data_IF_426801288032
#
_entry.id   IF_426801288032
#
_cell.length_a   1.000
_cell.length_b   1.000
_cell.length_c   1.000
_cell.angle_alpha   90.00
_cell.angle_beta   90.00
_cell.angle_gamma   90.00
#
_symmetry.space_group_name_H-M   'P 1'
#
loop_
_entity.id
_entity.type
_entity.pdbx_description
1 polymer ?
#
# COMPACT_ATOMS: atom_id res chain seq x y z
N UNK A 1 28.00 -18.82 -18.66
CA UNK A 1 28.23 -20.09 -17.64
C UNK A 1 27.31 -21.11 -17.61
N UNK A 2 25.91 -20.63 -17.60
CA UNK A 2 24.74 -21.83 -17.59
C UNK A 2 24.83 -22.98 -18.82
N UNK A 3 24.84 -22.88 -19.40
CA UNK A 3 25.36 -23.91 -20.89
C UNK A 3 26.44 -25.13 -20.56
N UNK A 4 27.78 -24.06 -19.79
CA UNK A 4 28.82 -24.97 -20.06
C UNK A 4 28.27 -26.43 -18.82
N UNK A 5 27.90 -25.36 -17.66
CA UNK A 5 26.95 -26.70 -16.49
C UNK A 5 26.57 -27.19 -17.12
N UNK A 6 25.29 -27.30 -17.75
CA UNK A 6 24.45 -28.26 -18.55
C UNK A 6 25.45 -29.14 -18.71
N UNK A 7 25.74 -29.19 -19.82
CA UNK A 7 26.56 -29.68 -21.18
C UNK A 7 27.80 -30.96 -20.21
N UNK A 8 27.78 -30.34 -18.89
CA UNK A 8 28.84 -31.80 -18.34
C UNK A 8 28.06 -32.05 -17.22
N UNK A 9 27.25 -31.79 -16.95
CA UNK A 9 26.03 -32.60 -15.96
C UNK A 9 26.14 -33.56 -16.94
N UNK A 10 25.44 -33.41 -18.31
CA UNK A 10 25.13 -34.31 -19.19
C UNK A 10 26.14 -35.57 -19.33
N UNK A 11 27.43 -34.69 -19.98
CA UNK A 11 27.97 -35.70 -19.82
C UNK A 11 28.38 -37.02 -18.42
N UNK A 12 28.14 -36.06 -17.22
CA UNK A 12 28.89 -36.80 -15.94
C UNK A 12 28.05 -37.90 -15.72
N UNK A 13 26.37 -37.64 -16.48
CA UNK A 13 25.33 -38.54 -16.07
C UNK A 13 25.38 -39.66 -16.84
N UNK A 14 25.91 -39.55 -18.40
CA UNK A 14 26.52 -40.53 -19.35
C UNK A 14 27.27 -41.70 -18.57
N UNK A 15 28.78 -40.98 -17.64
CA UNK A 15 29.51 -41.88 -17.50
C UNK A 15 29.26 -42.24 -15.74
N UNK A 16 28.13 -41.55 -15.34
CA UNK A 16 27.78 -42.28 -13.77
C UNK A 16 26.27 -43.60 -14.45
N UNK A 17 26.26 -43.84 -15.64
CA UNK A 17 25.10 -44.78 -15.98
C UNK A 17 26.16 -45.93 -15.97
N UNK A 18 28.13 -46.04 -15.82
CA UNK A 18 28.50 -46.74 -15.77
C UNK A 18 28.44 -47.51 -14.77
N UNK A 19 28.55 -46.93 -13.82
CA UNK A 19 28.70 -46.92 -12.23
C UNK A 19 27.75 -47.88 -11.47
N UNK A 20 27.87 -48.81 -10.59
CA UNK A 20 26.93 -49.38 -9.74
C UNK A 20 26.43 -48.68 -8.94
N UNK A 21 26.63 -47.43 -7.97
CA UNK A 21 26.22 -46.40 -7.96
C UNK A 21 25.28 -45.79 -8.53
N UNK A 22 24.80 -45.60 -9.80
CA UNK A 22 24.19 -44.62 -10.16
C UNK A 22 22.79 -44.27 -9.26
N UNK A 23 22.37 -45.24 -8.58
CA UNK A 23 21.02 -45.34 -7.75
C UNK A 23 21.41 -44.13 -6.62
N UNK A 24 22.19 -43.88 -6.13
CA UNK A 24 22.41 -43.07 -4.59
C UNK A 24 22.51 -41.66 -5.62
N UNK A 25 23.60 -41.63 -6.55
CA UNK A 25 23.58 -40.58 -7.03
C UNK A 25 22.90 -40.15 -7.76
N UNK A 26 21.50 -40.61 -8.54
CA UNK A 26 20.26 -39.46 -8.96
C UNK A 26 19.70 -38.96 -7.46
N UNK A 27 19.02 -40.15 -6.98
CA UNK A 27 19.17 -40.09 -5.40
C UNK A 27 19.41 -38.78 -4.94
N UNK A 28 20.56 -38.17 -4.34
CA UNK A 28 21.30 -37.31 -3.71
C UNK A 28 21.07 -36.05 -4.86
N UNK A 29 21.18 -36.20 -6.48
CA UNK A 29 21.32 -34.97 -6.93
C UNK A 29 19.56 -34.19 -6.85
N UNK A 30 18.46 -35.29 -6.86
CA UNK A 30 17.28 -34.87 -7.03
C UNK A 30 16.71 -34.19 -5.69
N UNK A 31 17.60 -34.68 -4.92
CA UNK A 31 17.40 -34.00 -3.08
C UNK A 31 17.78 -32.32 -2.92
N UNK A 32 18.85 -32.48 -3.59
CA UNK A 32 19.91 -31.59 -3.80
C UNK A 32 19.02 -30.14 -4.63
N UNK A 33 18.65 -30.68 -5.99
CA UNK A 33 18.05 -29.98 -6.75
C UNK A 33 16.45 -29.53 -6.11
N UNK A 34 16.00 -30.42 -5.14
CA UNK A 34 14.91 -29.68 -4.57
C UNK A 34 15.03 -29.28 -3.19
N UNK A 35 16.33 -29.45 -2.65
CA UNK A 35 16.69 -28.52 -1.45
C UNK A 35 17.26 -26.86 -1.70
N UNK A 36 18.17 -27.14 -3.31
CA UNK A 36 18.70 -25.55 -3.49
C UNK A 36 17.53 -24.73 -4.76
N UNK A 37 16.28 -25.72 -4.48
CA UNK A 37 15.69 -25.19 -5.74
C UNK A 37 16.11 -24.68 -7.28
N UNK A 38 16.44 -25.51 -7.72
CA UNK A 38 17.02 -25.93 -9.18
C UNK A 38 16.38 -26.65 -10.12
N UNK A 39 14.92 -26.62 -10.94
CA UNK A 39 14.42 -26.88 -11.99
C UNK A 39 14.90 -27.62 -12.75
N UNK A 40 16.16 -27.15 -13.16
CA UNK A 40 16.95 -27.20 -14.78
C UNK A 40 18.01 -28.58 -14.54
N UNK A 41 18.25 -29.30 -12.92
CA UNK A 41 19.20 -30.21 -12.70
C UNK A 41 18.24 -31.66 -13.02
N UNK A 42 16.73 -31.38 -12.48
CA UNK A 42 15.58 -32.41 -12.58
C UNK A 42 15.53 -32.43 -13.85
N UNK A 43 14.83 -31.17 -14.80
CA UNK A 43 14.42 -31.21 -16.08
C UNK A 43 15.44 -32.02 -17.22
N UNK A 44 17.07 -32.23 -16.86
CA UNK A 44 17.96 -32.48 -17.50
C UNK A 44 18.25 -34.15 -17.30
N UNK A 45 18.08 -34.20 -15.68
CA UNK A 45 18.17 -35.98 -15.90
C UNK A 45 17.19 -36.58 -16.04
N UNK A 46 15.84 -36.01 -16.24
CA UNK A 46 14.65 -36.73 -16.35
C UNK A 46 14.48 -36.94 -18.29
N UNK A 47 15.27 -36.03 -18.84
CA UNK A 47 15.34 -35.56 -20.04
C UNK A 47 16.48 -36.63 -20.77
N UNK A 48 17.80 -36.79 -20.16
CA UNK A 48 18.51 -37.64 -20.39
C UNK A 48 18.32 -39.41 -19.91
N UNK A 49 17.99 -39.21 -18.84
CA UNK A 49 17.61 -40.84 -18.45
C UNK A 49 16.36 -40.73 -17.71
N UNK A 50 15.38 -41.24 -18.06
CA UNK A 50 13.45 -41.34 -18.10
C UNK A 50 13.45 -42.16 -16.76
N UNK A 51 13.91 -43.05 -16.69
CA UNK A 51 14.46 -44.29 -15.57
C UNK A 51 14.52 -43.78 -14.17
N UNK A 52 15.37 -42.82 -14.02
CA UNK A 52 15.77 -42.00 -12.97
C UNK A 52 14.62 -41.62 -12.31
N UNK A 53 13.31 -41.42 -12.60
CA UNK A 53 12.60 -41.42 -11.85
C UNK A 53 11.97 -42.54 -11.00
N UNK A 54 12.37 -43.27 -11.16
CA UNK A 54 12.22 -44.54 -10.11
C UNK A 54 12.80 -44.64 -8.90
N UNK A 55 14.07 -43.62 -8.95
CA UNK A 55 14.81 -43.28 -7.73
C UNK A 55 14.29 -41.66 -7.18
N UNK A 56 13.10 -41.09 -7.56
CA UNK A 56 12.43 -39.94 -6.97
C UNK A 56 12.01 -40.26 -5.59
N UNK A 57 12.84 -39.85 -4.41
CA UNK A 57 11.77 -39.66 -2.99
C UNK A 57 10.88 -39.38 -2.92
N UNK A 58 10.08 -39.74 -1.72
CA UNK A 58 9.28 -38.54 -1.20
C UNK A 58 9.43 -37.33 -0.60
N UNK A 59 10.92 -37.43 -0.33
CA UNK A 59 11.45 -36.32 0.87
C UNK A 59 11.72 -35.31 -0.28
N UNK A 60 12.02 -35.36 -1.41
CA UNK A 60 12.04 -34.78 -2.64
C UNK A 60 10.65 -33.87 -2.69
N UNK A 61 9.65 -34.72 -3.37
CA UNK A 61 8.39 -33.82 -3.58
C UNK A 61 7.91 -32.97 -2.18
N UNK A 62 8.58 -33.28 -0.35
CA UNK A 62 8.04 -32.70 0.41
C UNK A 62 8.75 -31.31 0.56
N UNK A 63 9.77 -31.37 0.17
CA UNK A 63 10.82 -30.51 -0.17
C UNK A 63 10.55 -29.32 -1.11
N UNK A 64 10.54 -30.07 -1.93
CA UNK A 64 9.54 -29.00 -2.93
C UNK A 64 8.01 -28.39 -2.79
N UNK A 65 7.33 -28.88 -1.83
CA UNK A 65 5.96 -28.21 -1.69
C UNK A 65 6.72 -27.37 0.00
N UNK A 66 7.25 -27.71 1.03
CA UNK A 66 7.67 -26.89 1.96
C UNK A 66 8.32 -25.79 1.52
N UNK A 67 9.40 -25.74 0.26
CA UNK A 67 10.01 -24.62 -0.35
C UNK A 67 9.60 -24.13 -1.32
N UNK A 68 7.87 -24.01 -1.52
CA UNK A 68 7.24 -23.55 -2.21
C UNK A 68 8.22 -23.57 -3.98
N UNK A 69 8.77 -24.19 -4.31
CA UNK A 69 9.14 -24.52 -5.44
C UNK A 69 7.93 -24.93 -6.70
N UNK A 70 7.28 -24.15 -7.30
CA UNK A 70 6.20 -24.40 -8.15
C UNK A 70 7.17 -25.18 -9.03
N UNK A 71 7.99 -25.08 -9.85
CA UNK A 71 8.38 -25.57 -11.02
C UNK A 71 8.87 -26.78 -10.87
N UNK A 72 9.61 -27.16 -9.93
CA UNK A 72 9.66 -28.77 -9.50
C UNK A 72 8.37 -29.47 -9.10
N UNK A 73 7.87 -28.76 -8.26
CA UNK A 73 6.61 -29.23 -8.17
C UNK A 73 5.48 -30.21 -9.18
N UNK A 74 5.35 -29.15 -10.38
CA UNK A 74 4.44 -29.38 -11.74
C UNK A 74 5.14 -30.69 -12.70
N UNK A 75 6.91 -30.16 -12.46
CA UNK A 75 7.61 -31.28 -12.88
C UNK A 75 7.38 -32.99 -12.64
N UNK A 76 7.35 -33.06 -11.43
CA UNK A 76 7.02 -34.10 -10.85
C UNK A 76 5.56 -34.69 -10.97
N UNK A 77 4.51 -33.33 -10.85
CA UNK A 77 3.42 -33.46 -11.65
C UNK A 77 2.92 -34.67 -13.04
N UNK A 78 3.81 -33.62 -13.43
CA UNK A 78 3.21 -33.86 -15.13
C UNK A 78 4.47 -35.02 -15.98
N UNK A 79 5.33 -35.23 -14.74
CA UNK A 79 5.61 -36.72 -15.18
C UNK A 79 4.66 -38.33 -14.55
N UNK A 80 3.54 -38.18 -13.69
CA UNK A 80 2.81 -38.97 -13.87
C UNK A 80 3.18 -40.19 -12.76
N UNK A 81 3.83 -39.63 -11.75
CA UNK A 81 3.43 -40.09 -10.22
C UNK A 81 2.88 -39.91 -9.40
N UNK A 82 1.84 -39.24 -9.63
CA UNK A 82 0.13 -38.16 -8.73
C UNK A 82 0.05 -39.50 -7.59
N UNK A 83 0.10 -41.09 -7.92
CA UNK A 83 -0.59 -42.06 -7.32
C UNK A 83 -0.29 -42.55 -6.20
N UNK A 84 1.14 -42.92 -6.68
CA UNK A 84 1.83 -43.86 -5.33
C UNK A 84 2.56 -42.93 -4.28
N UNK A 85 2.99 -41.43 -4.57
CA UNK A 85 3.95 -40.56 -3.56
C UNK A 85 2.88 -39.82 -2.74
N UNK A 86 1.07 -39.18 -3.15
CA UNK A 86 0.66 -38.70 -2.16
C UNK A 86 0.00 -39.90 -1.59
N UNK A 87 -0.30 -41.25 -1.44
CA UNK A 87 -0.33 -41.89 -0.74
C UNK A 87 0.34 -42.46 0.49
N UNK A 88 1.68 -42.75 -0.08
CA UNK A 88 2.70 -42.75 0.89
C UNK A 88 3.55 -41.87 1.65
N UNK A 89 3.77 -40.64 1.65
CA UNK A 89 3.57 -39.19 2.99
C UNK A 89 2.68 -39.35 4.09
N UNK A 90 3.32 -40.43 4.21
CA UNK A 90 2.94 -40.51 6.38
C UNK A 90 3.97 -40.16 7.00
N UNK A 91 4.37 -38.97 7.47
CA UNK A 91 5.84 -39.07 8.13
C UNK A 91 5.63 -39.55 9.15
N UNK A 92 6.61 -40.60 10.18
CA UNK A 92 6.78 -41.38 11.29
C UNK A 92 6.57 -40.81 12.55
N UNK A 93 7.21 -39.45 12.32
CA UNK A 93 7.00 -38.37 13.27
C UNK A 93 5.76 -37.40 13.49
N UNK A 94 5.35 -37.14 12.90
CA UNK A 94 4.02 -35.79 12.96
C UNK A 94 2.71 -36.51 12.08
N UNK A 95 2.63 -37.55 11.38
CA UNK A 95 1.30 -37.70 10.60
C UNK A 95 1.07 -36.14 9.75
N UNK A 96 1.49 -35.72 9.43
CA UNK A 96 1.32 -34.54 8.32
C UNK A 96 1.47 -34.78 6.67
N UNK A 97 0.27 -34.63 6.36
CA UNK A 97 -0.13 -34.56 5.11
C UNK A 97 0.50 -33.83 4.12
N UNK A 98 0.78 -34.16 2.57
CA UNK A 98 1.30 -33.07 2.07
C UNK A 98 0.22 -31.49 1.82
N UNK A 99 -1.27 -31.18 2.03
CA UNK A 99 -1.75 -30.62 2.17
C UNK A 99 -1.48 -29.54 3.35
N UNK A 100 -1.55 -30.37 4.72
CA UNK A 100 -0.62 -29.83 6.08
C UNK A 100 0.50 -28.87 6.05
N UNK A 101 1.79 -29.45 4.94
CA UNK A 101 3.24 -29.09 4.53
C UNK A 101 2.76 -27.59 3.73
N UNK A 102 1.84 -28.08 2.89
CA UNK A 102 1.02 -26.76 2.24
C UNK A 102 0.82 -25.62 2.73
N UNK A 103 -0.01 -26.20 4.12
CA UNK A 103 -0.81 -24.96 5.06
C UNK A 103 0.34 -24.04 5.68
N UNK A 104 1.58 -25.21 6.16
CA UNK A 104 2.88 -24.62 6.78
C UNK A 104 3.20 -23.24 6.19
N UNK A 105 3.71 -22.12 7.18
CA UNK A 105 4.50 -21.15 6.53
C UNK A 105 5.83 -21.11 5.83
N UNK A 106 5.88 -20.93 4.78
CA UNK A 106 7.02 -21.18 4.02
C UNK A 106 8.43 -20.29 4.63
N UNK A 107 9.74 -21.15 4.41
CA UNK A 107 10.36 -20.76 4.71
C UNK A 107 10.90 -18.99 4.46
N UNK A 108 11.72 -18.79 5.68
CA UNK A 108 11.88 -17.38 5.46
C UNK A 108 12.47 -16.70 4.29
N UNK A 109 13.59 -17.44 3.56
CA UNK A 109 13.97 -17.31 2.15
C UNK A 109 13.33 -17.22 0.74
N UNK A 110 12.44 -17.84 0.89
CA UNK A 110 10.79 -17.39 0.19
C UNK A 110 9.92 -16.70 0.64
N UNK A 111 9.77 -16.55 2.18
CA UNK A 111 9.05 -15.35 2.46
C UNK A 111 9.47 -14.01 2.24
N UNK A 112 10.53 -13.58 2.16
CA UNK A 112 11.49 -12.51 2.21
C UNK A 112 11.45 -12.40 -0.05
N UNK A 113 11.36 -12.97 -0.71
CA UNK A 113 11.36 -12.88 -1.96
C UNK A 113 10.19 -12.20 -2.88
N UNK A 114 8.87 -12.41 -2.01
CA UNK A 114 7.95 -11.85 -2.12
C UNK A 114 7.34 -11.06 -1.10
N UNK A 115 7.27 -11.33 -0.22
CA UNK A 115 6.44 -10.06 1.23
C UNK A 115 7.14 -9.12 1.45
N UNK A 116 8.94 -8.92 0.80
CA UNK A 116 9.49 -7.55 0.63
C UNK A 116 8.74 -6.32 0.32
N UNK A 117 8.12 -6.87 -0.78
CA UNK A 117 7.58 -5.10 -1.98
C UNK A 117 6.00 -5.26 -1.47
N UNK A 118 5.38 -6.57 -1.74
CA UNK A 118 4.16 -6.92 -0.89
C UNK A 118 3.44 -6.29 0.17
N UNK A 119 4.34 -6.49 0.86
CA UNK A 119 3.92 -6.54 2.35
C UNK A 119 4.31 -4.78 2.66
N UNK A 120 5.26 -4.16 2.11
CA UNK A 120 5.70 -2.65 1.79
C UNK A 120 4.47 -2.07 1.40
N UNK A 121 3.87 -2.22 0.06
CA UNK A 121 2.82 -1.95 -0.47
C UNK A 121 1.72 -2.06 0.07
N UNK A 122 0.89 -3.29 1.10
CA UNK A 122 0.13 -3.10 1.42
C UNK A 122 0.09 -2.32 3.08
N UNK A 123 1.54 -2.03 4.06
CA UNK A 123 1.58 -1.44 4.74
C UNK A 123 0.96 -0.08 4.49
N UNK A 124 1.75 0.65 3.55
CA UNK A 124 1.92 2.07 2.64
C UNK A 124 -0.18 2.26 2.48
N UNK A 125 -0.94 0.96 1.61
CA UNK A 125 -1.99 0.95 1.28
C UNK A 125 -3.05 1.53 2.52
N UNK A 126 -2.59 0.73 3.62
CA UNK A 126 -3.16 0.81 5.04
C UNK A 126 -3.12 2.05 5.98
N UNK A 127 -2.27 2.33 5.43
CA UNK A 127 -1.76 3.84 5.86
C UNK A 127 -2.65 4.71 5.48
N UNK A 128 -2.73 4.92 3.93
CA UNK A 128 -3.23 6.00 3.42
C UNK A 128 -4.71 5.91 3.43
N UNK A 129 -5.47 4.54 3.14
CA UNK A 129 -6.62 4.61 3.98
C UNK A 129 -7.19 4.68 4.96
N UNK A 130 -5.95 4.84 6.10
CA UNK A 130 -6.46 4.80 7.62
C UNK A 130 -6.29 6.36 7.76
N UNK A 131 -5.27 7.04 7.10
CA UNK A 131 -5.25 8.50 6.87
C UNK A 131 -6.55 9.20 6.09
N UNK A 132 -6.90 8.34 4.84
CA UNK A 132 -8.04 9.32 4.78
C UNK A 132 -9.45 9.06 5.60
N UNK A 133 -9.38 7.99 6.12
CA UNK A 133 -10.64 8.29 6.75
C UNK A 133 -10.99 8.97 8.27
N UNK A 134 -9.56 9.18 8.62
CA UNK A 134 -9.66 10.69 9.38
C UNK A 134 -9.59 11.75 9.05
N UNK A 135 -9.44 11.97 7.54
CA UNK A 135 -9.46 13.06 7.06
C UNK A 135 -10.79 13.63 6.69
N UNK A 136 -11.50 12.66 6.64
CA UNK A 136 -12.77 12.57 5.88
C UNK A 136 -14.22 13.02 7.08
N UNK A 137 -13.39 12.28 8.12
CA UNK A 137 -14.34 12.33 9.55
C UNK A 137 -13.98 13.95 9.98
N UNK A 138 -12.62 14.37 9.99
CA UNK A 138 -12.27 15.95 10.20
C UNK A 138 -13.14 16.33 9.47
N UNK A 139 -13.35 16.33 8.19
CA UNK A 139 -13.98 16.98 7.32
C UNK A 139 -15.02 17.49 7.23
N UNK A 140 -16.01 16.27 7.40
CA UNK A 140 -17.77 16.25 8.29
C UNK A 140 -17.22 17.35 9.76
N UNK A 141 -16.83 17.10 10.59
CA UNK A 141 -16.66 17.65 11.67
C UNK A 141 -16.62 19.13 11.83
N UNK A 142 -15.96 19.68 10.23
CA UNK A 142 -15.70 21.02 9.93
C UNK A 142 -16.91 21.32 9.49
N UNK A 143 -17.31 20.74 8.38
CA UNK A 143 -18.52 20.82 7.82
C UNK A 143 -20.06 21.03 8.49
N UNK A 144 -19.76 20.63 9.81
CA UNK A 144 -21.41 20.44 10.95
C UNK A 144 -21.28 21.80 11.78
N UNK A 145 -19.45 22.32 11.92
CA UNK A 145 -19.57 23.34 12.71
C UNK A 145 -19.51 24.49 11.52
N UNK A 146 -18.78 24.31 10.63
CA UNK A 146 -19.47 26.22 9.55
C UNK A 146 -20.97 25.80 9.33
N UNK A 147 -21.78 25.07 9.05
CA UNK A 147 -23.27 25.00 8.91
C UNK A 147 -23.91 25.54 9.81
N UNK A 148 -23.65 25.06 11.03
CA UNK A 148 -23.89 25.57 12.72
C UNK A 148 -24.08 27.11 12.56
N UNK A 149 -22.86 27.60 12.22
CA UNK A 149 -22.22 28.99 11.83
C UNK A 149 -22.82 29.46 10.93
N UNK A 150 -23.26 29.11 9.53
CA UNK A 150 -24.04 30.01 8.96
C UNK A 150 -25.41 30.32 8.97
N UNK A 151 -25.94 29.13 9.88
CA UNK A 151 -27.56 29.31 10.59
C UNK A 151 -27.14 30.37 11.57
N UNK A 152 -26.30 30.53 12.65
CA UNK A 152 -26.35 31.50 13.61
C UNK A 152 -26.01 32.76 13.34
N UNK A 153 -26.73 33.40 12.35
CA UNK A 153 -26.49 34.87 12.35
C UNK A 153 -25.87 35.80 13.22
N UNK A 154 -24.36 36.24 13.54
CA UNK A 154 -23.55 37.03 13.93
C UNK A 154 -24.27 37.79 14.05
N UNK A 155 -25.13 38.49 15.40
CA UNK A 155 -25.67 39.99 15.60
C UNK A 155 -27.28 39.35 15.97
N UNK A 156 -27.62 38.49 15.38
CA UNK A 156 -28.96 38.54 15.42
C UNK A 156 -29.74 39.16 13.92
N UNK A 157 -30.80 39.32 14.15
CA UNK A 157 -32.28 39.74 13.10
C UNK A 157 -32.94 40.88 13.83
N UNK A 158 -33.21 41.55 12.71
CA UNK A 158 -34.45 42.83 13.49
C UNK A 158 -35.47 42.09 13.62
N UNK A 159 -36.41 41.83 14.21
CA UNK A 159 -37.82 41.56 14.66
C UNK A 159 -38.45 42.09 13.27
N UNK A 160 -38.75 43.37 12.81
CA UNK A 160 -39.79 43.92 12.18
C UNK A 160 -39.88 43.23 10.89
N UNK A 161 -38.62 43.08 10.45
CA UNK A 161 -37.65 43.02 8.85
C UNK A 161 -37.41 41.27 8.45
N UNK A 162 -37.13 40.70 9.41
CA UNK A 162 -36.37 39.16 9.29
C UNK A 162 -34.88 39.71 8.81
N UNK A 163 -34.24 40.49 8.43
CA UNK A 163 -32.99 41.35 8.11
C UNK A 163 -31.82 41.19 8.95
N UNK A 164 -30.64 40.22 8.39
CA UNK A 164 -29.68 40.20 9.58
C UNK A 164 -29.19 42.09 10.32
N UNK A 165 -28.98 42.38 11.27
CA UNK A 165 -28.67 43.39 11.96
C UNK A 165 -26.96 43.75 11.64
N UNK A 166 -26.43 43.12 10.86
CA UNK A 166 -25.28 43.73 9.98
C UNK A 166 -24.77 43.43 8.98
N UNK A 167 -26.79 43.34 8.06
CA UNK A 167 -26.13 43.18 6.43
C UNK A 167 -25.98 44.28 5.60
N UNK A 168 -25.36 45.37 6.07
CA UNK A 168 -24.36 46.54 5.30
C UNK A 168 -23.55 46.29 5.85
N UNK A 169 -22.65 45.92 6.86
CA UNK A 169 -21.73 45.50 7.49
C UNK A 169 -20.58 45.36 6.18
N UNK A 170 -19.46 45.26 6.21
CA UNK A 170 -18.24 44.87 5.27
C UNK A 170 -17.90 43.34 5.77
N UNK A 171 -17.72 43.81 7.12
CA UNK A 171 -17.62 42.27 7.83
C UNK A 171 -18.58 41.32 7.66
N UNK A 172 -19.77 41.43 7.86
CA UNK A 172 -20.53 40.38 7.37
C UNK A 172 -21.01 39.98 6.01
N UNK A 173 -20.77 40.56 5.16
CA UNK A 173 -20.28 40.10 3.91
C UNK A 173 -19.33 39.26 3.78
N UNK A 174 -18.05 39.72 4.47
CA UNK A 174 -16.71 38.87 4.57
C UNK A 174 -17.08 37.49 5.18
N UNK A 175 -17.66 37.32 5.80
CA UNK A 175 -18.02 36.36 6.96
C UNK A 175 -19.08 35.02 5.91
N UNK A 176 -20.27 35.77 5.75
CA UNK A 176 -20.55 35.10 4.91
C UNK A 176 -20.50 34.21 3.98
N UNK A 177 -19.70 34.71 3.18
CA UNK A 177 -18.78 34.04 1.84
C UNK A 177 -17.63 33.44 1.89
N UNK A 178 -17.22 33.64 3.36
CA UNK A 178 -16.28 32.69 3.71
C UNK A 178 -16.34 31.81 4.33
N UNK A 179 -17.36 31.91 4.97
CA UNK A 179 -17.97 30.21 5.63
C UNK A 179 -18.57 29.82 4.69
N UNK A 180 -19.82 29.84 3.47
CA UNK A 180 -19.84 29.29 2.55
C UNK A 180 -18.76 28.67 1.62
N UNK A 181 -17.65 29.55 1.38
CA UNK A 181 -16.34 28.75 1.18
C UNK A 181 -15.94 28.02 2.09
N UNK A 182 -15.79 28.05 3.20
CA UNK A 182 -14.90 26.90 3.90
C UNK A 182 -15.97 25.82 3.82
N UNK A 183 -17.35 26.04 4.13
CA UNK A 183 -18.21 24.51 3.89
C UNK A 183 -18.56 23.91 2.42
N UNK A 184 -18.21 24.75 1.33
CA UNK A 184 -18.04 23.75 0.37
C UNK A 184 -16.59 23.07 -0.15
N UNK A 185 -15.81 23.39 0.62
CA UNK A 185 -14.44 23.29 0.54
C UNK A 185 -14.25 22.00 1.76
N UNK A 186 -14.81 21.96 2.58
CA UNK A 186 -14.91 20.86 3.71
C UNK A 186 -15.67 19.60 2.91
N UNK A 187 -17.22 20.01 2.38
CA UNK A 187 -18.00 19.03 1.53
C UNK A 187 -16.91 18.26 0.44
N UNK A 188 -16.47 19.22 -0.21
CA UNK A 188 -15.18 18.60 -1.40
C UNK A 188 -14.42 17.64 -1.01
N UNK A 189 -13.49 18.31 0.07
CA UNK A 189 -12.67 17.25 0.67
C UNK A 189 -13.19 16.26 1.13
N UNK A 190 -14.43 15.92 1.78
CA UNK A 190 -14.50 14.92 2.63
C UNK A 190 -15.16 13.89 0.98
N UNK A 191 -15.32 14.38 -0.08
CA UNK A 191 -15.96 13.74 -0.71
C UNK A 191 -14.44 13.04 -1.41
N UNK A 192 -13.41 13.76 -1.59
CA UNK A 192 -12.47 13.24 -2.34
C UNK A 192 -11.88 12.09 -1.23
N UNK A 193 -11.82 12.03 -0.03
CA UNK A 193 -11.30 11.33 0.19
C UNK A 193 -12.34 10.22 0.84
N UNK A 194 -13.81 10.28 0.78
CA UNK A 194 -14.82 9.22 0.55
C UNK A 194 -14.43 8.50 -0.80
N UNK A 195 -13.64 9.36 -1.90
CA UNK A 195 -13.52 8.74 -3.20
C UNK A 195 -12.71 7.63 -3.00
N UNK A 196 -11.65 7.84 -2.20
CA UNK A 196 -10.88 6.89 -1.73
C UNK A 196 -11.11 5.77 -1.06
N UNK A 197 -12.01 6.22 -0.04
CA UNK A 197 -12.29 4.89 0.43
C UNK A 197 -13.44 4.11 0.09
N UNK A 198 -13.86 4.48 -0.93
CA UNK A 198 -14.70 3.52 -1.62
C UNK A 198 -14.61 2.90 -3.46
N UNK A 199 -13.39 3.16 -3.75
CA UNK A 199 -12.53 3.10 -5.25
C UNK A 199 -11.90 1.41 -4.78
N UNK A 200 -12.38 0.46 -5.13
CA UNK A 200 -11.21 -0.88 -5.55
C UNK A 200 -10.36 -0.29 -6.21
N UNK A 201 -8.94 -0.18 -5.73
CA UNK A 201 -7.87 -0.04 -6.45
C UNK A 201 -6.71 -1.14 -7.49
N UNK A 202 -7.21 -1.20 -8.91
CA UNK A 202 -5.72 -2.51 -9.40
C UNK A 202 -4.48 -1.67 -9.02
N UNK A 203 -3.39 -2.85 -9.45
CA UNK A 203 -2.28 -2.83 -8.75
C UNK A 203 -1.58 -1.75 -9.39
N UNK A 204 -1.76 -1.36 -10.72
CA UNK A 204 -0.72 -0.59 -11.91
C UNK A 204 -1.38 1.28 -11.85
N UNK A 205 -2.35 1.61 -11.13
CA UNK A 205 -2.84 2.59 -10.79
C UNK A 205 -2.41 3.24 -9.64
N UNK A 206 -2.34 2.53 -8.62
CA UNK A 206 -2.15 2.37 -6.88
C UNK A 206 -1.35 3.50 -6.65
N UNK A 207 -0.03 3.33 -7.54
CA UNK A 207 1.23 4.24 -6.84
C UNK A 207 0.98 5.49 -6.91
N UNK A 208 -0.04 6.25 -8.13
CA UNK A 208 0.02 7.77 -8.44
C UNK A 208 -0.98 7.98 -8.13
N UNK A 209 -2.20 7.66 -8.76
CA UNK A 209 -3.45 7.68 -8.45
C UNK A 209 -4.26 8.03 -7.12
N UNK A 210 -3.56 7.26 -5.88
CA UNK A 210 -4.11 7.19 -4.68
C UNK A 210 -3.62 8.11 -4.01
N UNK A 211 -2.18 8.32 -3.93
CA UNK A 211 -1.47 9.73 -3.14
C UNK A 211 -1.99 11.11 -3.55
N UNK A 212 -1.91 11.35 -4.90
CA UNK A 212 -2.33 12.48 -5.08
C UNK A 212 -3.86 12.69 -5.13
N UNK A 213 -5.31 11.95 -5.06
CA UNK A 213 -6.36 12.02 -4.28
C UNK A 213 -6.52 12.92 -3.19
N UNK A 214 -5.47 12.24 -2.09
CA UNK A 214 -5.30 12.18 -1.14
C UNK A 214 -4.54 14.08 -0.70
N UNK A 215 -3.54 14.20 -1.67
CA UNK A 215 -3.03 15.44 -1.28
C UNK A 215 -4.43 16.48 -2.06
N UNK A 216 -4.92 16.27 -2.88
CA UNK A 216 -5.98 17.11 -3.32
C UNK A 216 -6.88 17.20 -2.10
N UNK A 217 -7.52 16.26 -1.28
CA UNK A 217 -8.40 16.20 0.04
C UNK A 217 -7.52 16.96 0.86
N UNK A 218 -6.42 16.60 1.30
CA UNK A 218 -5.51 17.60 2.38
C UNK A 218 -5.47 19.03 2.05
N UNK A 219 -5.40 19.40 1.04
CA UNK A 219 -5.12 21.00 0.40
C UNK A 219 -6.49 21.49 0.31
N UNK A 220 -7.60 20.98 0.00
CA UNK A 220 -8.82 21.37 -0.05
C UNK A 220 -9.27 21.36 1.76
N UNK A 221 -8.97 20.85 2.40
CA UNK A 221 -9.50 20.49 4.00
C UNK A 221 -8.27 21.63 4.29
N UNK A 222 -7.40 22.34 4.41
CA UNK A 222 -6.49 23.39 4.68
C UNK A 222 -6.78 24.64 4.22
N UNK A 223 -7.45 24.71 2.81
CA UNK A 223 -7.89 25.88 2.38
C UNK A 223 -9.52 25.95 2.75
N UNK A 224 -10.18 25.09 3.33
CA UNK A 224 -11.69 24.82 4.24
C UNK A 224 -11.28 25.79 5.46
N UNK A 225 -10.32 25.25 6.60
CA UNK A 225 -10.00 25.66 7.88
C UNK A 225 -9.51 27.19 7.54
N UNK A 226 -8.29 27.93 6.63
CA UNK A 226 -8.22 29.09 6.99
C UNK A 226 -9.49 29.87 6.34
N UNK A 227 -10.72 29.57 5.68
CA UNK A 227 -11.72 30.38 5.32
C UNK A 227 -12.29 30.74 6.69
N UNK A 228 -12.38 29.06 7.50
CA UNK A 228 -13.24 28.90 8.56
C UNK A 228 -12.49 30.31 9.95
N UNK A 229 -11.11 30.21 9.69
CA UNK A 229 -10.95 30.69 10.63
C UNK A 229 -10.88 32.93 10.23
N UNK A 230 -10.69 32.69 8.91
CA UNK A 230 -11.52 34.19 8.42
C UNK A 230 -12.88 34.50 8.67
N UNK A 231 -13.94 33.87 8.44
CA UNK A 231 -15.29 33.29 8.90
C UNK A 231 -15.41 33.98 10.51
N UNK A 232 -14.41 33.36 11.23
CA UNK A 232 -14.77 33.11 12.84
C UNK A 232 -14.47 34.42 13.25
N UNK A 233 -13.01 35.03 12.89
CA UNK A 233 -12.56 36.05 12.88
C UNK A 233 -13.44 37.26 12.42
N UNK A 234 -14.22 37.23 11.58
CA UNK A 234 -15.23 38.20 10.85
C UNK A 234 -16.28 38.38 11.71
N UNK A 235 -16.77 37.26 12.70
CA UNK A 235 -18.12 37.12 13.23
C UNK A 235 -17.64 37.69 14.81
N UNK A 236 -16.37 37.47 15.18
CA UNK A 236 -16.14 37.97 16.48
C UNK A 236 -15.76 39.55 16.52
N UNK A 237 -15.42 39.93 15.37
CA UNK A 237 -15.45 41.58 15.13
C UNK A 237 -16.65 42.14 15.10
N UNK A 238 -17.55 41.39 14.19
CA UNK A 238 -19.16 41.52 14.22
C UNK A 238 -19.38 42.28 15.84
N UNK A 239 -19.38 40.99 16.78
CA UNK A 239 -19.89 41.27 17.79
C UNK A 239 -19.09 41.96 18.88
N UNK A 240 -18.16 41.84 18.70
CA UNK A 240 -17.37 43.24 19.97
C UNK A 240 -16.13 44.02 19.15
N UNK A 241 -16.28 44.34 18.17
CA UNK A 241 -15.39 45.28 17.90
C UNK A 241 -15.39 46.82 17.70
N UNK A 242 -16.90 47.09 17.95
CA UNK A 242 -16.65 48.70 18.49
C UNK A 242 -16.18 49.27 19.78
N UNK A 243 -15.81 48.39 20.57
CA UNK A 243 -15.93 48.22 22.19
C UNK A 243 -14.74 47.94 22.80
N UNK A 244 -14.03 47.31 22.34
CA UNK A 244 -12.31 46.36 23.28
C UNK A 244 -11.29 46.18 21.86
N UNK A 245 -10.33 47.21 21.70
CA UNK A 245 -8.96 47.18 20.38
C UNK A 245 -8.15 45.49 20.76
N UNK A 246 -8.13 44.87 22.80
CA UNK A 246 -7.73 43.93 23.39
C UNK A 246 -8.13 42.72 22.47
N UNK A 247 -9.43 42.64 22.39
CA UNK A 247 -10.29 41.45 22.18
C UNK A 247 -9.88 41.35 20.61
N UNK A 248 -9.36 42.08 19.71
CA UNK A 248 -8.91 42.12 18.43
C UNK A 248 -7.48 41.00 18.19
N UNK A 249 -6.64 41.88 19.08
CA UNK A 249 -5.41 41.46 19.09
C UNK A 249 -5.52 39.42 19.96
N UNK A 250 -6.65 39.34 20.80
CA UNK A 250 -6.48 37.61 21.45
C UNK A 250 -6.88 37.30 20.39
N UNK A 251 -7.59 37.46 19.54
CA UNK A 251 -8.60 36.56 18.31
C UNK A 251 -7.66 36.51 17.38
N UNK A 252 -6.62 37.61 16.71
CA UNK A 252 -5.23 37.24 15.76
C UNK A 252 -4.47 36.48 16.29
N UNK A 253 -4.30 36.31 17.47
CA UNK A 253 -3.02 35.09 17.86
C UNK A 253 -3.68 34.12 17.86
N UNK A 254 -5.11 34.00 18.38
CA UNK A 254 -6.01 32.99 18.59
C UNK A 254 -6.26 32.13 17.57
N UNK A 255 -6.71 32.64 16.03
CA UNK A 255 -7.03 32.10 14.88
C UNK A 255 -5.32 32.04 14.59
N UNK A 256 -4.19 32.60 14.42
CA UNK A 256 -3.17 32.03 13.95
C UNK A 256 -2.76 30.84 14.07
N UNK A 257 -3.14 29.88 15.49
CA UNK A 257 -2.48 28.97 16.26
C UNK A 257 -3.02 27.96 15.64
N UNK A 258 -3.92 27.58 15.01
CA UNK A 258 -4.28 26.43 14.73
C UNK A 258 -4.04 25.75 13.27
N UNK A 259 -3.78 27.16 12.07
CA UNK A 259 -3.57 27.42 11.17
C UNK A 259 -2.18 27.35 11.05
N UNK A 260 -1.42 27.99 11.77
CA UNK A 260 0.72 27.48 12.04
C UNK A 260 0.58 26.15 12.49
N UNK A 261 -0.17 25.35 13.61
CA UNK A 261 0.03 24.30 13.93
C UNK A 261 -0.47 22.99 13.03
N UNK A 262 -1.45 23.41 12.06
CA UNK A 262 -1.54 22.29 11.05
C UNK A 262 -0.62 22.77 9.62
N UNK A 263 0.21 23.77 9.44
CA UNK A 263 1.21 24.26 8.39
C UNK A 263 1.98 23.27 8.95
N UNK A 264 2.60 23.62 10.38
CA UNK A 264 3.78 22.77 10.85
C UNK A 264 3.64 20.93 10.93
N UNK A 265 2.46 20.59 11.02
CA UNK A 265 2.44 19.17 11.38
C UNK A 265 2.15 18.97 10.22
N UNK A 266 1.49 19.45 9.09
CA UNK A 266 0.73 18.61 7.86
C UNK A 266 1.79 18.85 6.69
N UNK A 267 2.65 20.08 6.48
CA UNK A 267 3.30 20.31 5.76
C UNK A 267 4.43 19.07 4.81
N UNK A 268 5.12 18.92 6.32
CA UNK A 268 6.28 17.70 5.98
C UNK A 268 5.51 16.10 5.38
N UNK A 269 4.36 15.99 6.05
CA UNK A 269 3.77 14.97 4.98
C UNK A 269 3.55 15.44 3.95
N UNK A 270 2.44 16.10 3.77
CA UNK A 270 2.61 16.79 2.49
C UNK A 270 3.54 16.71 1.55
N UNK A 271 4.77 17.63 2.01
CA UNK A 271 5.88 17.41 0.47
C UNK A 271 6.63 16.38 0.73
N UNK A 272 6.45 14.85 1.32
CA UNK A 272 6.88 14.11 1.59
C UNK A 272 6.12 13.09 0.49
N UNK A 273 4.80 13.58 0.56
CA UNK A 273 3.49 12.30 -0.47
C UNK A 273 4.01 13.23 -2.05
N UNK A 274 4.34 14.71 -2.36
CA UNK A 274 4.57 15.00 -3.07
C UNK A 274 5.66 14.37 -3.84
N UNK A 275 6.53 14.30 -2.87
CA UNK A 275 8.17 14.27 -3.28
C UNK A 275 8.14 12.91 -4.09
N UNK A 276 7.69 11.62 -3.08
CA UNK A 276 6.91 10.30 -3.51
C UNK A 276 6.20 10.20 -4.82
N UNK A 277 5.53 11.07 -5.12
CA UNK A 277 4.90 10.85 -5.87
C UNK A 277 5.07 11.23 -7.89
N UNK A 278 5.86 12.50 -6.93
CA UNK A 278 6.27 13.64 -8.51
C UNK A 278 7.89 13.80 -8.23
N UNK A 279 8.75 12.81 -7.31
CA UNK A 279 10.26 13.13 -7.33
C UNK A 279 10.83 12.15 -8.52
N UNK A 280 11.92 12.72 -8.61
CA UNK A 280 12.98 11.91 -9.81
C UNK A 280 12.51 10.42 -9.06
N UNK A 281 11.99 9.58 -10.24
CA UNK A 281 12.03 8.26 -9.48
C UNK A 281 13.76 7.50 -9.92
N UNK A 282 13.84 7.03 -8.75
CA UNK A 282 15.40 6.42 -8.45
C UNK A 282 15.55 5.71 -9.85
N UNK A 283 14.98 5.15 -10.86
CA UNK A 283 14.91 4.09 -12.02
C UNK A 283 15.55 5.41 -13.32
N UNK A 284 16.15 6.42 -12.96
CA UNK A 284 16.33 7.11 -13.71
C UNK A 284 17.63 6.82 -15.12
N UNK A 285 17.25 6.10 -15.59
CA UNK A 285 18.27 5.85 -17.60
C UNK A 285 19.26 5.92 -16.76
N UNK A 286 19.95 4.60 -16.84
CA UNK A 286 21.20 3.75 -17.20
C UNK A 286 21.30 3.24 -18.40
N UNK A 287 20.69 3.27 -19.28
CA UNK A 287 20.34 3.08 -20.56
C UNK A 287 20.74 4.01 -21.30
N UNK A 288 21.91 3.80 -21.84
CA UNK A 288 23.03 4.27 -22.97
C UNK A 288 24.17 4.72 -22.83
N UNK A 289 25.08 3.62 -22.37
CA UNK A 289 26.87 3.36 -22.51
C UNK A 289 27.02 2.29 -22.73
N UNK A 290 26.73 1.38 -23.98
CA UNK A 290 27.10 0.33 -24.12
C UNK A 290 26.80 -0.06 -25.62
N UNK A 291 26.74 1.16 -26.65
CA UNK A 291 27.03 1.09 -28.37
C UNK A 291 27.57 1.98 -27.91
N UNK A 292 29.55 2.38 -28.19
CA UNK A 292 30.19 3.02 -28.82
C UNK A 292 31.50 2.11 -28.67
#
# INVERSE_FOLDING_TARGET
MHTLTLQLLNHLCTEVLKVSRAKEIFRQSFINGAKYGIPEILEEIIKSYPYALEYLDEDVFKLAVLNRYEKIFNLICETGMHRQLIIRTRDDSNNDNILHLAGKLAPPHRLSLVSGAALQMQRELHWLIYTAKFYTLAAALLATVVFAAAITIPGGNHDDTGTPNFSKEIAFKVFAVSDALSLFLSIASALICLSILTTRYAEDDFLFALPRRLIFGLVTLFLSVTFMMIAYSSAIYLLFGEKKAWILITLAALACLPVTLYGILQFPLLVELIYSTYGPGIFGKHSNRLIR
#
